data_IF_133683060278
#
_entry.id   IF_133683060278
#
_cell.length_a   1.000
_cell.length_b   1.000
_cell.length_c   1.000
_cell.angle_alpha   90.00
_cell.angle_beta   90.00
_cell.angle_gamma   90.00
#
_symmetry.space_group_name_H-M   'P 1'
#
loop_
_entity.id
_entity.type
_entity.pdbx_description
1 polymer ?
#
# COMPACT_ATOMS: atom_id res chain seq x y z
N UNK A 1 7.89 -19.76 24.95
CA UNK A 1 7.63 -18.25 24.84
C UNK A 1 6.15 -18.60 24.44
N UNK A 2 4.65 -18.18 24.59
CA UNK A 2 3.77 -18.02 24.17
C UNK A 2 3.04 -17.41 23.21
N UNK A 3 3.61 -16.09 23.26
CA UNK A 3 2.82 -14.70 22.95
C UNK A 3 3.96 -13.75 22.50
N UNK A 4 3.59 -13.44 21.60
CA UNK A 4 4.43 -11.66 20.92
C UNK A 4 4.76 -11.10 21.91
N UNK A 5 5.95 -10.51 22.07
CA UNK A 5 6.01 -9.25 23.21
C UNK A 5 5.93 -8.39 22.05
N UNK A 6 6.14 -7.43 22.62
CA UNK A 6 5.47 -5.86 21.96
C UNK A 6 6.56 -5.46 20.89
N UNK A 7 8.15 -5.65 21.18
CA UNK A 7 8.90 -5.14 20.25
C UNK A 7 9.15 -6.40 18.74
N UNK A 8 8.21 -7.25 19.00
CA UNK A 8 8.47 -8.40 17.66
C UNK A 8 7.20 -8.02 17.19
N UNK A 9 5.77 -6.96 17.59
CA UNK A 9 4.61 -6.24 16.47
C UNK A 9 5.48 -5.61 15.51
N UNK A 10 5.10 -5.78 14.39
CA UNK A 10 5.91 -5.05 13.35
C UNK A 10 4.50 -4.64 12.81
N UNK A 11 4.52 -2.88 13.04
CA UNK A 11 3.30 -2.00 12.51
C UNK A 11 3.50 -2.02 10.85
N UNK A 12 2.73 -1.94 10.49
CA UNK A 12 2.41 -1.41 8.49
C UNK A 12 1.02 -0.69 8.27
N UNK A 13 0.62 -0.08 7.28
CA UNK A 13 -0.24 0.16 6.84
C UNK A 13 -1.01 -1.02 6.47
N UNK A 14 -2.74 -0.84 6.47
CA UNK A 14 -3.63 -1.71 5.89
C UNK A 14 -3.20 -2.10 4.30
N UNK A 15 -2.98 -1.06 3.55
CA UNK A 15 -3.07 -0.70 2.46
C UNK A 15 -1.50 -0.98 1.82
N UNK A 16 -1.34 -3.00 1.63
CA UNK A 16 0.05 -3.15 0.90
C UNK A 16 -0.04 -3.75 0.11
N UNK A 17 1.06 -4.44 -0.31
CA UNK A 17 1.11 -5.00 -1.99
C UNK A 17 1.64 -6.44 -2.05
N UNK A 18 0.83 -7.67 -1.74
CA UNK A 18 1.46 -8.50 -1.85
C UNK A 18 1.43 -9.16 -3.63
N UNK A 19 3.00 -9.65 -3.10
CA UNK A 19 3.04 -10.66 -4.54
C UNK A 19 2.84 -12.55 -4.40
N UNK A 20 3.16 -13.04 -5.29
CA UNK A 20 2.65 -14.71 -5.08
C UNK A 20 3.13 -15.22 -4.31
N UNK A 21 4.77 -14.90 -3.75
CA UNK A 21 5.30 -15.36 -2.77
C UNK A 21 4.68 -15.43 -1.40
N UNK A 22 3.97 -13.96 -1.53
CA UNK A 22 3.52 -13.52 0.01
C UNK A 22 2.43 -14.06 0.32
N UNK A 23 1.34 -13.68 -0.48
CA UNK A 23 0.34 -14.63 -0.89
C UNK A 23 0.02 -15.97 -0.78
N UNK A 24 1.25 -16.89 -1.10
CA UNK A 24 1.62 -18.51 -1.16
C UNK A 24 1.56 -18.97 0.47
N UNK A 25 2.53 -17.92 1.29
CA UNK A 25 3.02 -18.22 2.37
C UNK A 25 1.79 -17.55 3.04
N UNK A 26 0.89 -16.95 3.04
CA UNK A 26 -0.86 -16.89 4.26
C UNK A 26 -1.29 -17.74 3.71
N UNK A 27 -1.76 -18.36 2.80
CA UNK A 27 -2.62 -19.83 2.46
C UNK A 27 -1.59 -20.93 3.57
N UNK A 28 -0.42 -20.75 3.07
CA UNK A 28 0.13 -22.03 3.83
C UNK A 28 0.31 -21.88 5.65
N UNK A 29 0.47 -20.74 5.44
CA UNK A 29 0.60 -20.48 7.05
C UNK A 29 -0.83 -19.88 7.78
N UNK A 30 -2.15 -19.74 7.11
CA UNK A 30 -3.08 -19.06 7.47
C UNK A 30 -4.17 -19.81 8.97
N UNK A 31 -3.44 -21.07 8.96
CA UNK A 31 -3.91 -21.52 10.54
C UNK A 31 -3.47 -21.01 11.51
N UNK A 32 -1.69 -20.94 11.55
CA UNK A 32 -0.76 -20.17 12.16
C UNK A 32 -0.65 -18.83 12.21
N UNK A 33 -1.25 -17.83 11.27
CA UNK A 33 -1.46 -16.62 11.10
C UNK A 33 -2.98 -16.23 11.61
N UNK A 34 -3.86 -16.94 11.74
CA UNK A 34 -5.31 -17.23 12.75
C UNK A 34 -5.28 -17.58 14.10
N UNK A 35 -4.23 -18.28 14.72
CA UNK A 35 -4.38 -18.21 16.01
C UNK A 35 -3.20 -17.39 16.93
N UNK A 36 -2.18 -16.92 16.02
CA UNK A 36 -1.78 -16.08 16.13
C UNK A 36 -2.46 -14.80 16.41
N UNK A 37 -3.37 -14.25 15.36
CA UNK A 37 -4.55 -13.37 15.52
C UNK A 37 -5.14 -13.26 16.52
N UNK A 38 -6.12 -14.56 16.72
CA UNK A 38 -7.32 -14.93 17.88
C UNK A 38 -6.17 -14.70 19.17
N UNK A 39 -5.19 -15.83 19.29
CA UNK A 39 -4.80 -16.15 20.56
C UNK A 39 -4.07 -15.16 21.15
N UNK A 40 -3.05 -13.96 20.26
CA UNK A 40 -2.17 -13.33 20.81
C UNK A 40 -2.39 -12.03 20.58
N UNK A 41 -3.58 -11.07 19.71
CA UNK A 41 -3.74 -10.13 19.62
C UNK A 41 -4.99 -9.78 20.49
N UNK A 42 -6.23 -10.54 19.80
CA UNK A 42 -7.66 -10.73 19.98
C UNK A 42 -8.20 -11.26 21.80
N UNK A 43 -7.32 -11.71 22.68
CA UNK A 43 -7.79 -12.08 23.96
C UNK A 43 -7.09 -11.06 25.12
N UNK A 44 -6.34 -9.73 24.56
CA UNK A 44 -5.39 -8.88 25.55
C UNK A 44 -5.55 -7.59 25.22
N UNK A 45 -5.94 -6.78 23.79
CA UNK A 45 -6.27 -6.03 23.07
C UNK A 45 -7.33 -5.55 23.42
N UNK A 46 -8.00 -4.60 24.43
CA UNK A 46 -9.51 -4.00 24.03
C UNK A 46 -9.28 -3.70 22.64
N UNK A 47 -10.71 -3.61 21.66
CA UNK A 47 -11.07 -3.63 20.74
C UNK A 47 -10.24 -2.15 19.85
N UNK A 48 -9.74 -1.49 20.26
CA UNK A 48 -8.86 -0.59 19.34
C UNK A 48 -7.91 -0.78 18.73
N UNK A 49 -7.23 -1.87 18.43
CA UNK A 49 -6.25 -2.41 17.82
C UNK A 49 -6.73 -2.58 16.66
N UNK A 50 -6.47 -1.78 15.26
CA UNK A 50 -6.88 -1.94 14.04
C UNK A 50 -5.87 -3.74 13.88
N UNK A 51 -6.13 -4.94 14.05
CA UNK A 51 -5.47 -6.05 14.26
C UNK A 51 -4.40 -6.16 12.80
N UNK A 52 -5.50 -5.73 11.13
CA UNK A 52 -4.94 -6.20 9.99
C UNK A 52 -3.58 -5.27 9.81
N UNK A 53 -3.10 -3.99 10.45
CA UNK A 53 -2.11 -3.24 10.17
C UNK A 53 -1.17 -3.80 11.04
N UNK A 54 -0.90 -5.23 11.93
CA UNK A 54 -0.21 -5.99 12.71
C UNK A 54 0.65 -7.54 11.82
N UNK A 55 -0.85 -7.94 11.47
CA UNK A 55 -0.55 -9.78 11.12
C UNK A 55 0.34 -10.06 10.49
N UNK A 56 0.72 -8.96 9.24
CA UNK A 56 1.61 -9.64 7.85
C UNK A 56 2.58 -9.08 8.34
N UNK A 57 3.06 -7.53 8.62
CA UNK A 57 4.43 -7.43 9.32
C UNK A 57 4.55 -8.52 10.03
N UNK A 58 3.92 -9.38 11.39
CA UNK A 58 4.52 -9.41 12.42
C UNK A 58 4.70 -11.04 11.87
N UNK A 59 3.75 -11.97 11.31
CA UNK A 59 3.84 -13.43 10.87
C UNK A 59 5.34 -13.15 9.93
N UNK A 60 5.54 -12.10 9.00
CA UNK A 60 6.63 -12.56 7.95
C UNK A 60 7.77 -12.46 8.70
N UNK A 61 8.41 -11.33 10.08
CA UNK A 61 9.11 -11.37 10.86
C UNK A 61 9.61 -12.84 12.08
N UNK A 62 7.96 -13.35 11.89
CA UNK A 62 8.03 -14.60 13.24
C UNK A 62 8.80 -15.69 11.88
N UNK A 63 8.46 -15.44 10.50
CA UNK A 63 9.13 -16.40 9.51
C UNK A 63 10.61 -15.96 9.41
N UNK A 64 11.23 -14.94 9.77
CA UNK A 64 12.46 -14.70 9.35
C UNK A 64 12.23 -14.16 7.79
N UNK A 65 11.22 -13.02 7.51
CA UNK A 65 11.35 -12.72 6.41
C UNK A 65 10.80 -11.40 6.12
N UNK A 66 11.91 -10.66 7.44
CA UNK A 66 11.65 -9.52 7.26
C UNK A 66 12.11 -8.50 6.25
N UNK A 67 13.42 -8.91 5.36
CA UNK A 67 13.86 -8.92 4.36
C UNK A 67 13.01 -8.85 3.22
N UNK A 68 11.68 -9.62 3.07
CA UNK A 68 11.14 -9.37 2.04
C UNK A 68 9.58 -8.20 2.04
N UNK A 69 10.23 -7.23 3.19
CA UNK A 69 9.18 -6.41 3.60
C UNK A 69 9.84 -5.67 2.98
N UNK A 70 9.52 -4.57 2.13
CA UNK A 70 9.50 -2.93 1.35
C UNK A 70 8.91 -2.07 2.53
N UNK A 71 9.59 -0.98 2.72
CA UNK A 71 8.87 0.43 3.06
C UNK A 71 9.01 1.37 1.95
N UNK A 72 7.52 1.11 1.81
CA UNK A 72 7.32 2.27 0.06
C UNK A 72 5.91 2.33 1.09
N UNK A 73 5.76 3.41 -0.11
CA UNK A 73 4.12 4.69 0.33
C UNK A 73 3.76 3.37 -0.98
N UNK A 74 2.75 2.89 -0.84
CA UNK A 74 1.98 2.35 -2.26
C UNK A 74 0.62 3.05 -2.33
N UNK A 75 0.03 3.85 -1.12
CA UNK A 75 -1.48 4.55 -1.50
C UNK A 75 -0.94 5.89 -0.90
N UNK A 76 -1.21 7.04 -1.06
CA UNK A 76 -0.66 7.85 -1.27
C UNK A 76 -2.41 8.27 0.09
N UNK A 77 -1.89 9.00 1.26
CA UNK A 77 -2.79 9.44 2.33
C UNK A 77 -2.68 10.63 2.56
N UNK A 78 -3.57 11.31 2.85
CA UNK A 78 -3.51 12.71 3.17
C UNK A 78 -4.13 12.57 4.84
N UNK A 79 -3.60 12.86 6.01
CA UNK A 79 -3.82 13.08 7.02
C UNK A 79 -3.79 14.31 7.60
N UNK A 80 -4.49 14.53 8.49
CA UNK A 80 -5.26 16.10 9.15
C UNK A 80 -4.46 16.30 10.52
N UNK A 81 -2.88 16.61 10.26
CA UNK A 81 -2.53 16.65 12.02
C UNK A 81 -3.65 17.15 13.36
N UNK A 82 -4.99 17.84 12.93
CA UNK A 82 -5.48 17.91 13.87
C UNK A 82 -6.46 16.87 14.56
N UNK A 83 -6.47 16.11 13.61
CA UNK A 83 -7.56 14.84 13.46
C UNK A 83 -6.60 13.41 12.87
N UNK A 84 -6.28 12.56 13.90
CA UNK A 84 -4.62 11.86 13.58
C UNK A 84 -6.30 10.43 13.32
N UNK A 85 -7.07 10.37 14.11
CA UNK A 85 -8.04 9.39 13.91
C UNK A 85 -8.86 8.54 12.50
N UNK A 86 -8.71 9.84 11.75
CA UNK A 86 -9.03 9.40 9.97
C UNK A 86 -8.24 9.91 8.92
N UNK A 87 -8.22 9.80 7.64
CA UNK A 87 -7.48 10.11 6.83
C UNK A 87 -8.43 10.99 6.19
N UNK A 88 -7.95 12.41 5.16
CA UNK A 88 -8.74 12.87 5.49
C UNK A 88 -9.47 12.58 4.02
N UNK A 89 -10.71 13.34 3.51
CA UNK A 89 -11.07 12.98 2.13
C UNK A 89 -10.83 13.76 1.33
N UNK A 90 -10.84 13.72 -0.09
CA UNK A 90 -9.98 14.88 -0.69
C UNK A 90 -11.29 15.27 -1.70
N UNK A 91 -11.45 16.78 -1.29
CA UNK A 91 -12.15 17.51 -2.22
C UNK A 91 -12.07 17.92 -3.89
N UNK A 92 -10.82 17.96 -4.16
CA UNK A 92 -10.26 17.98 -5.07
C UNK A 92 -8.86 17.17 -5.17
N UNK A 93 -8.78 16.67 -6.71
CA UNK A 93 -7.67 15.53 -7.15
C UNK A 93 -7.17 16.12 -8.44
N UNK A 94 -6.00 16.91 -8.58
CA UNK A 94 -5.73 18.12 -9.41
C UNK A 94 -4.19 17.06 -9.46
N UNK A 95 -3.49 18.08 -10.86
CA UNK A 95 -1.84 17.53 -10.94
C UNK A 95 -0.63 17.06 -10.16
N UNK A 96 -0.96 18.51 -9.32
CA UNK A 96 -0.20 18.79 -7.89
C UNK A 96 -0.07 17.81 -6.78
N UNK A 97 -1.46 17.22 -6.43
CA UNK A 97 -1.78 16.30 -6.09
C UNK A 97 -1.13 14.95 -6.42
N UNK A 98 -1.50 14.96 -7.96
CA UNK A 98 -0.78 13.58 -8.33
C UNK A 98 0.57 13.51 -8.78
N UNK A 99 1.16 14.41 -8.78
CA UNK A 99 2.44 14.92 -9.10
C UNK A 99 3.31 14.19 -7.29
N UNK A 100 2.63 14.89 -6.16
CA UNK A 100 3.09 14.60 -5.27
C UNK A 100 3.07 13.08 -4.71
N UNK A 101 1.64 12.49 -5.13
CA UNK A 101 1.71 11.23 -5.02
C UNK A 101 2.92 10.06 -5.58
N UNK A 102 3.32 10.47 -6.68
CA UNK A 102 4.34 9.80 -7.76
C UNK A 102 5.46 9.98 -7.13
N UNK A 103 5.91 10.94 -6.84
CA UNK A 103 7.12 11.59 -6.10
C UNK A 103 7.36 10.68 -5.09
N UNK A 104 6.52 10.48 -4.13
CA UNK A 104 6.35 9.47 -3.27
C UNK A 104 6.57 8.09 -3.56
N UNK A 105 6.28 7.51 -5.04
CA UNK A 105 6.50 6.54 -5.27
C UNK A 105 4.95 5.89 -5.45
N UNK A 106 3.94 6.29 -4.51
CA UNK A 106 2.48 5.92 -4.50
C UNK A 106 1.36 5.65 -5.50
N UNK A 107 1.37 4.74 -5.54
CA UNK A 107 0.56 3.90 -6.87
C UNK A 107 -0.81 4.23 -6.55
N UNK A 108 -1.57 4.06 -5.64
CA UNK A 108 -2.61 4.37 -5.37
C UNK A 108 -3.14 6.06 -4.49
N UNK A 109 -4.22 6.71 -4.56
CA UNK A 109 -4.81 7.17 -4.11
C UNK A 109 -6.11 6.88 -2.48
N UNK A 110 -6.31 6.88 -1.39
CA UNK A 110 -7.28 6.79 -0.93
C UNK A 110 -8.25 7.97 -0.55
N UNK A 111 -9.58 7.87 0.04
CA UNK A 111 -10.50 8.70 0.55
C UNK A 111 -10.79 9.71 -0.46
N UNK A 112 -11.09 9.02 -1.44
CA UNK A 112 -11.90 9.94 -3.08
C UNK A 112 -13.30 9.22 -2.51
N UNK A 113 -14.03 9.74 -2.57
CA UNK A 113 -15.83 9.67 -2.47
C UNK A 113 -16.31 10.41 -4.05
N UNK A 114 -17.72 10.35 -3.82
CA UNK A 114 -18.26 10.66 -5.43
C UNK A 114 -18.41 11.82 -5.23
N UNK A 115 -18.41 13.09 -4.59
CA UNK A 115 -18.12 13.92 -4.28
C UNK A 115 -17.05 14.66 -4.48
N UNK A 116 -15.99 13.93 -4.67
CA UNK A 116 -14.59 14.50 -4.93
C UNK A 116 -14.16 14.76 -6.41
N UNK A 117 -14.12 16.61 -6.57
CA UNK A 117 -13.80 16.74 -7.85
C UNK A 117 -12.11 16.28 -8.89
N UNK A 118 -12.17 15.88 -9.86
CA UNK A 118 -10.93 15.52 -10.48
C UNK A 118 -10.50 16.78 -11.45
N UNK A 119 -9.87 17.27 -10.91
CA UNK A 119 -9.35 18.26 -12.45
C UNK A 119 -8.02 18.06 -12.90
N UNK A 120 -8.28 17.39 -14.36
CA UNK A 120 -7.62 16.34 -14.96
C UNK A 120 -7.11 17.64 -15.87
N UNK A 121 -5.40 17.65 -15.86
CA UNK A 121 -5.31 18.40 -17.17
C UNK A 121 -5.41 17.71 -17.93
N UNK A 122 -6.09 18.24 -19.03
CA UNK A 122 -6.64 16.75 -20.44
C UNK A 122 -5.15 17.34 -21.36
N UNK A 123 -4.78 18.20 -21.28
CA UNK A 123 -3.83 18.62 -21.96
C UNK A 123 -2.35 17.63 -21.41
N UNK A 124 -1.73 17.73 -20.50
CA UNK A 124 -0.92 17.03 -20.21
C UNK A 124 -1.11 15.10 -20.08
N UNK A 125 -2.07 14.96 -20.12
CA UNK A 125 -2.70 13.15 -20.72
C UNK A 125 -2.83 13.70 -22.21
N UNK A 126 -2.95 14.06 -23.01
CA UNK A 126 -2.10 14.29 -24.45
C UNK A 126 -1.25 14.47 -24.65
N UNK A 127 -0.30 15.09 -24.31
CA UNK A 127 0.91 15.05 -24.39
C UNK A 127 1.81 14.03 -23.86
N UNK A 128 1.28 13.39 -23.09
CA UNK A 128 2.38 12.08 -22.20
C UNK A 128 1.62 10.96 -23.17
N UNK A 129 0.48 10.83 -23.88
CA UNK A 129 -0.24 9.82 -24.79
C UNK A 129 0.75 10.10 -25.71
N UNK A 130 1.37 11.22 -26.81
CA UNK A 130 1.57 11.03 -27.88
C UNK A 130 3.72 10.76 -27.71
N UNK A 131 3.73 11.24 -26.34
CA UNK A 131 5.51 10.70 -25.86
C UNK A 131 5.17 9.01 -25.94
N UNK A 132 4.23 8.58 -25.08
CA UNK A 132 4.04 7.05 -25.02
C UNK A 132 3.89 5.95 -26.13
N UNK A 133 3.30 6.86 -26.81
CA UNK A 133 3.37 6.55 -28.31
C UNK A 133 4.59 6.67 -29.14
N UNK A 134 5.29 7.66 -29.41
CA UNK A 134 6.81 7.50 -29.42
C UNK A 134 7.55 6.73 -28.86
N UNK A 135 7.31 6.30 -27.70
CA UNK A 135 8.76 5.78 -27.27
C UNK A 135 8.71 4.00 -27.16
N UNK A 136 7.22 3.98 -27.65
CA UNK A 136 6.93 2.44 -27.92
C UNK A 136 7.35 1.91 -29.83
N UNK A 137 7.19 2.79 -30.35
CA UNK A 137 7.57 2.92 -31.81
C UNK A 137 8.83 2.84 -32.18
N UNK A 138 9.62 4.09 -31.01
CA UNK A 138 11.25 3.68 -30.93
C UNK A 138 11.57 2.05 -30.77
N UNK A 139 10.78 1.54 -29.47
CA UNK A 139 11.12 0.50 -28.81
C UNK A 139 11.00 -0.83 -29.97
N UNK A 140 9.81 -0.40 -30.65
CA UNK A 140 9.73 -1.64 -32.00
C UNK A 140 10.21 -1.72 -33.20
N UNK A 141 10.83 -0.86 -33.41
CA UNK A 141 12.18 -0.17 -34.72
C UNK A 141 13.43 -1.09 -33.82
N UNK A 142 13.70 -0.64 -32.71
CA UNK A 142 15.15 -1.41 -32.05
C UNK A 142 15.07 -3.14 -31.87
N UNK A 143 13.52 -3.62 -32.02
CA UNK A 143 13.55 -4.94 -31.94
C UNK A 143 13.46 -5.75 -33.09
N UNK A 144 13.03 -4.84 -34.28
CA UNK A 144 12.95 -5.35 -35.45
C UNK A 144 13.95 -5.47 -36.50
N UNK A 145 15.32 -4.53 -35.71
CA UNK A 145 16.45 -4.40 -36.10
C UNK A 145 17.44 -4.70 -35.75
N UNK A 146 17.04 -6.37 -34.50
CA UNK A 146 17.51 -7.32 -34.27
C UNK A 146 17.64 -8.83 -34.83
#
# INVERSE_FOLDING_TARGET
MRYAQKDQIIKHSQWMILNRIHTAMLINEYENAKRFLLDEIGNKTQSYYIQDEAVFGTMLFKLGQENMITNQCVTFTKWDIKNLNSPVQFELVDVSLLETARERGCLFLRKTGPDTEFKVDFKLMLANKDKLSQDINILEKQFNEL
#
